data_IF_259574007279
#
_entry.id   IF_259574007279
#
_cell.length_a   1.000
_cell.length_b   1.000
_cell.length_c   1.000
_cell.angle_alpha   90.00
_cell.angle_beta   90.00
_cell.angle_gamma   90.00
#
_symmetry.space_group_name_H-M   'P 1'
#
loop_
_entity.id
_entity.type
_entity.pdbx_description
1 polymer ?
#
# COMPACT_ATOMS: atom_id res chain seq x y z
N UNK A 1 24.91 -12.18 8.52
CA UNK A 1 23.92 -12.73 8.32
C UNK A 1 22.87 -13.07 7.94
N UNK A 2 21.53 -11.32 7.75
CA UNK A 2 21.02 -11.04 7.21
C UNK A 2 21.08 -11.16 5.95
N UNK A 3 22.11 -10.68 5.21
CA UNK A 3 22.14 -10.60 3.87
C UNK A 3 22.17 -12.13 3.20
N UNK A 4 22.96 -12.95 4.15
CA UNK A 4 23.20 -14.04 3.35
C UNK A 4 21.23 -15.20 3.22
N UNK A 5 20.37 -14.86 4.61
CA UNK A 5 19.13 -15.53 4.82
C UNK A 5 18.44 -14.37 3.64
N UNK A 6 18.59 -13.36 3.25
CA UNK A 6 17.75 -12.55 1.84
C UNK A 6 18.35 -13.22 0.85
N UNK A 7 19.45 -13.53 0.38
CA UNK A 7 19.64 -14.30 -0.71
C UNK A 7 19.57 -15.30 -0.74
N UNK A 8 19.67 -16.32 0.02
CA UNK A 8 18.90 -17.77 0.29
C UNK A 8 17.26 -17.85 -0.18
N UNK A 9 16.47 -16.93 0.25
CA UNK A 9 14.85 -16.71 0.01
C UNK A 9 14.95 -16.23 -1.27
N UNK A 10 15.48 -15.50 -1.83
CA UNK A 10 15.51 -15.25 -3.44
C UNK A 10 15.78 -16.41 -4.28
N UNK A 11 16.85 -16.98 -3.93
CA UNK A 11 17.42 -18.14 -4.82
C UNK A 11 16.21 -19.30 -4.57
N UNK A 12 15.84 -19.46 -3.56
CA UNK A 12 14.80 -20.63 -3.51
C UNK A 12 13.60 -20.08 -4.65
N UNK A 13 13.14 -18.62 -4.04
CA UNK A 13 11.64 -18.55 -4.76
C UNK A 13 11.98 -18.42 -6.13
N UNK A 14 13.32 -18.09 -6.80
CA UNK A 14 13.63 -18.69 -8.78
C UNK A 14 14.11 -19.74 -8.87
N UNK A 15 14.63 -20.85 -7.89
CA UNK A 15 14.77 -21.93 -8.01
C UNK A 15 12.79 -22.55 -8.47
N UNK A 16 11.85 -22.01 -7.46
CA UNK A 16 10.68 -22.90 -7.62
C UNK A 16 9.79 -22.07 -8.64
N UNK A 17 10.23 -21.17 -9.34
CA UNK A 17 9.61 -20.59 -10.18
C UNK A 17 9.96 -21.18 -11.27
N UNK A 18 11.45 -21.25 -11.22
CA UNK A 18 11.48 -22.19 -12.51
C UNK A 18 11.39 -23.99 -12.76
N UNK A 19 11.30 -24.52 -12.00
CA UNK A 19 10.89 -24.97 -11.45
C UNK A 19 9.37 -25.80 -11.89
N UNK A 20 8.95 -25.34 -11.62
CA UNK A 20 7.01 -24.81 -11.93
C UNK A 20 6.72 -24.54 -13.17
N UNK A 21 7.73 -23.56 -13.94
CA UNK A 21 7.97 -23.19 -15.07
C UNK A 21 8.05 -24.30 -16.08
N UNK A 22 9.17 -25.22 -15.85
CA UNK A 22 9.84 -26.55 -16.40
C UNK A 22 9.24 -27.38 -16.47
N UNK A 23 8.40 -27.81 -15.12
CA UNK A 23 7.50 -28.78 -14.99
C UNK A 23 6.03 -29.32 -15.69
N UNK A 24 5.32 -27.83 -15.68
CA UNK A 24 3.95 -27.50 -16.08
C UNK A 24 4.25 -26.72 -17.50
N UNK A 25 4.81 -27.05 -18.32
CA UNK A 25 4.60 -26.05 -19.91
C UNK A 25 3.21 -25.85 -20.29
N UNK A 26 2.65 -24.44 -20.10
CA UNK A 26 1.07 -24.47 -20.07
C UNK A 26 0.83 -24.10 -21.67
N UNK A 27 -0.09 -25.00 -22.13
CA UNK A 27 -0.52 -25.11 -23.40
C UNK A 27 -0.97 -23.37 -23.88
N UNK A 28 -0.13 -22.40 -24.54
CA UNK A 28 -0.49 -21.49 -24.97
C UNK A 28 -2.04 -21.46 -26.28
N UNK A 29 -3.19 -21.40 -25.49
CA UNK A 29 -4.12 -21.11 -26.31
C UNK A 29 -4.98 -19.80 -26.36
N UNK A 30 -5.37 -19.47 -27.27
CA UNK A 30 -6.39 -18.37 -27.31
C UNK A 30 -6.90 -17.90 -26.22
N UNK A 31 -7.94 -18.80 -25.66
CA UNK A 31 -9.16 -18.71 -24.80
C UNK A 31 -8.28 -19.36 -23.42
N UNK A 32 -7.33 -19.33 -23.52
CA UNK A 32 -6.76 -19.58 -22.06
C UNK A 32 -6.03 -17.99 -22.05
N UNK A 33 -5.86 -17.83 -22.47
CA UNK A 33 -4.64 -15.75 -22.80
C UNK A 33 -6.14 -14.90 -23.00
N UNK A 34 -7.14 -14.76 -22.98
CA UNK A 34 -8.15 -14.06 -22.88
C UNK A 34 -8.60 -13.85 -21.24
N UNK A 35 -9.18 -12.39 -21.08
CA UNK A 35 -9.51 -12.14 -19.94
C UNK A 35 -10.74 -13.15 -19.81
N UNK A 36 -11.09 -13.52 -18.31
CA UNK A 36 -11.72 -13.95 -17.89
C UNK A 36 -13.67 -13.11 -17.72
N UNK A 37 -14.79 -13.09 -18.43
CA UNK A 37 -15.71 -12.45 -18.33
C UNK A 37 -17.07 -13.39 -17.93
N UNK A 38 -17.05 -14.32 -17.44
CA UNK A 38 -17.85 -15.35 -17.53
C UNK A 38 -18.16 -15.98 -18.32
N UNK A 39 -17.62 -16.30 -19.12
CA UNK A 39 -17.59 -17.62 -20.24
C UNK A 39 -18.06 -16.05 -21.13
N UNK A 40 -17.79 -15.15 -21.89
CA UNK A 40 -18.37 -13.89 -22.71
C UNK A 40 -16.73 -13.54 -23.28
N UNK A 41 -16.95 -12.34 -24.13
CA UNK A 41 -15.63 -11.84 -24.76
C UNK A 41 -16.18 -10.49 -24.11
N UNK A 42 -14.96 -9.74 -24.01
CA UNK A 42 -15.15 -8.74 -23.20
C UNK A 42 -15.88 -7.37 -23.77
N UNK A 43 -16.42 -7.05 -23.11
CA UNK A 43 -17.47 -5.60 -23.31
C UNK A 43 -16.95 -4.69 -23.63
N UNK A 44 -16.09 -4.40 -23.14
CA UNK A 44 -15.60 -3.08 -22.83
C UNK A 44 -13.97 -3.59 -22.11
N UNK A 45 -13.07 -1.99 -22.46
CA UNK A 45 -12.12 -2.43 -21.26
C UNK A 45 -12.23 -2.26 -20.38
N UNK A 46 -10.97 -3.09 -19.49
CA UNK A 46 -10.85 -3.45 -18.44
C UNK A 46 -10.05 -2.03 -17.64
N UNK A 47 -9.41 -1.16 -18.26
CA UNK A 47 -8.86 0.07 -17.52
C UNK A 47 -10.36 1.48 -18.07
N UNK A 48 -11.48 1.55 -16.89
CA UNK A 48 -11.99 2.57 -16.56
C UNK A 48 -11.31 3.22 -15.69
N UNK A 49 -12.01 5.20 -16.02
CA UNK A 49 -11.65 5.79 -14.74
C UNK A 49 -11.79 5.68 -13.62
N UNK A 50 -11.23 5.48 -12.63
CA UNK A 50 -11.45 4.78 -11.36
C UNK A 50 -11.99 6.22 -10.43
N UNK A 51 -12.68 5.93 -9.30
CA UNK A 51 -13.25 6.64 -8.52
C UNK A 51 -12.51 7.87 -7.86
N UNK A 52 -13.11 9.03 -7.52
CA UNK A 52 -12.09 10.14 -7.50
C UNK A 52 -11.86 9.80 -5.42
N UNK A 53 -13.01 9.10 -4.91
CA UNK A 53 -12.70 9.00 -3.32
C UNK A 53 -11.71 7.94 -3.07
N UNK A 54 -11.21 6.98 -3.83
CA UNK A 54 -10.07 6.04 -3.50
C UNK A 54 -8.68 7.30 -4.07
N UNK A 55 -8.52 8.13 -4.65
CA UNK A 55 -7.31 8.77 -4.87
C UNK A 55 -7.41 9.58 -3.44
N UNK A 56 -7.98 10.46 -2.76
CA UNK A 56 -8.51 10.71 -1.46
C UNK A 56 -7.86 10.03 -0.10
N UNK A 57 -8.56 9.09 -0.52
CA UNK A 57 -7.71 7.64 0.77
C UNK A 57 -6.29 7.94 0.27
N UNK A 58 -5.39 8.03 -0.76
CA UNK A 58 -4.48 7.36 -1.03
C UNK A 58 -3.38 8.69 -0.47
N UNK A 59 -4.42 9.57 -0.56
CA UNK A 59 -3.55 11.38 -0.49
C UNK A 59 -3.79 11.48 1.48
N UNK A 60 -4.44 10.82 1.94
CA UNK A 60 -4.68 10.86 3.58
C UNK A 60 -3.38 9.63 3.84
N UNK A 61 -3.38 8.40 3.30
CA UNK A 61 -2.81 7.38 3.64
C UNK A 61 -1.30 7.99 3.50
N UNK A 62 -0.67 8.69 2.38
CA UNK A 62 0.69 9.49 2.25
C UNK A 62 0.76 10.21 3.42
N UNK A 63 -0.21 10.74 4.03
CA UNK A 63 -0.02 12.01 4.94
C UNK A 63 0.70 11.32 6.36
N UNK A 64 -0.37 10.12 6.74
CA UNK A 64 -0.13 9.16 7.98
C UNK A 64 0.83 8.19 7.49
N UNK A 65 1.50 8.42 6.62
CA UNK A 65 3.23 7.13 6.43
C UNK A 65 4.14 8.34 6.76
N UNK A 66 4.28 9.31 6.25
CA UNK A 66 5.24 10.79 6.83
C UNK A 66 5.23 10.90 8.38
N UNK A 67 3.50 11.15 8.91
CA UNK A 67 3.08 11.35 10.56
C UNK A 67 4.03 9.86 11.14
N UNK A 68 3.78 8.60 10.48
CA UNK A 68 4.82 7.42 11.36
C UNK A 68 6.16 7.58 11.55
N UNK A 69 6.55 8.19 10.56
CA UNK A 69 8.13 8.45 9.73
C UNK A 69 8.64 9.25 11.09
N UNK A 70 7.52 10.26 11.78
CA UNK A 70 7.81 11.08 12.78
C UNK A 70 7.75 10.67 13.84
N UNK A 71 6.73 9.91 13.89
CA UNK A 71 6.72 9.10 15.75
C UNK A 71 7.54 7.74 15.79
N UNK A 72 8.17 7.03 14.39
CA UNK A 72 9.00 6.04 15.10
C UNK A 72 10.61 6.65 15.84
N UNK A 73 11.46 7.93 15.77
CA UNK A 73 12.13 8.06 16.88
C UNK A 73 11.69 8.57 17.96
N UNK A 74 10.76 9.01 18.00
CA UNK A 74 9.99 10.14 19.07
C UNK A 74 10.47 9.52 20.51
N UNK A 75 10.05 7.95 21.15
CA UNK A 75 10.36 7.46 22.33
C UNK A 75 11.97 7.66 22.58
N UNK A 76 12.69 7.46 21.42
CA UNK A 76 14.09 7.77 21.65
C UNK A 76 15.03 9.14 21.78
N UNK A 77 14.06 9.97 21.48
CA UNK A 77 14.50 11.09 21.36
C UNK A 77 13.97 12.30 22.89
N UNK A 78 12.66 11.19 22.98
CA UNK A 78 11.87 11.78 24.15
C UNK A 78 12.13 12.21 25.76
N UNK A 79 14.22 11.81 25.87
CA UNK A 79 14.46 12.26 27.32
C UNK A 79 15.44 13.51 27.02
N UNK A 80 15.84 13.88 25.84
CA UNK A 80 16.56 14.88 25.71
C UNK A 80 16.49 16.04 25.48
N UNK A 81 15.00 16.25 25.07
CA UNK A 81 14.89 17.61 25.60
C UNK A 81 13.55 18.02 25.01
N UNK A 82 12.58 18.93 26.18
CA UNK A 82 11.65 19.59 26.47
C UNK A 82 10.76 20.18 24.95
N UNK A 83 11.91 21.08 24.72
CA UNK A 83 11.20 21.91 23.34
C UNK A 83 10.87 21.15 21.95
N UNK A 84 11.61 19.95 21.97
CA UNK A 84 11.68 18.72 21.57
C UNK A 84 10.46 18.10 21.17
N UNK A 85 9.96 17.47 22.47
CA UNK A 85 8.37 16.94 23.33
C UNK A 85 7.71 18.09 22.46
N UNK A 86 7.95 19.13 23.19
CA UNK A 86 6.33 20.05 22.85
C UNK A 86 6.12 20.08 21.10
N UNK A 87 7.07 20.73 20.56
CA UNK A 87 6.89 20.39 18.59
C UNK A 87 6.83 19.25 18.30
N UNK A 88 6.87 17.86 18.87
CA UNK A 88 6.21 16.94 18.50
C UNK A 88 4.80 16.55 18.64
N UNK A 89 4.25 17.40 20.02
CA UNK A 89 3.25 17.12 20.49
C UNK A 89 2.20 18.08 19.69
N UNK A 90 2.29 19.07 19.45
CA UNK A 90 2.36 20.38 18.40
C UNK A 90 1.54 19.65 17.18
N UNK A 91 2.83 19.28 16.60
CA UNK A 91 2.57 19.08 14.99
C UNK A 91 1.69 17.56 14.89
N UNK A 92 1.92 16.61 15.67
CA UNK A 92 0.61 15.19 15.84
C UNK A 92 -0.65 16.07 16.21
N UNK A 93 -0.87 17.11 16.74
CA UNK A 93 -2.19 17.70 16.96
C UNK A 93 -3.07 18.22 15.92
N UNK A 94 -2.10 18.46 15.27
CA UNK A 94 -2.20 19.34 13.73
C UNK A 94 -2.79 18.70 13.11
N UNK A 95 -2.22 17.29 12.91
CA UNK A 95 -2.77 16.29 11.52
C UNK A 95 -3.72 15.95 12.35
N UNK A 96 -4.16 15.58 13.43
CA UNK A 96 -5.57 15.24 14.37
C UNK A 96 -6.44 15.00 14.02
N UNK A 97 -6.27 17.14 14.23
CA UNK A 97 -7.26 18.27 13.56
C UNK A 97 -7.42 18.12 12.31
N UNK A 98 -6.69 18.02 11.55
CA UNK A 98 -6.86 17.19 9.61
C UNK A 98 -7.98 16.50 9.69
N UNK A 99 -7.77 15.36 10.16
CA UNK A 99 -8.25 14.01 10.54
C UNK A 99 -10.08 14.46 10.81
N UNK A 100 -9.98 14.90 11.67
CA UNK A 100 -10.76 15.12 12.29
C UNK A 100 -12.19 16.38 11.26
N UNK A 101 -11.50 17.16 10.54
CA UNK A 101 -11.94 17.77 9.64
C UNK A 101 -12.40 16.94 8.65
N UNK A 102 -11.61 15.72 7.72
CA UNK A 102 -11.85 14.96 7.12
C UNK A 102 -13.05 14.20 7.07
N UNK A 103 -13.05 13.42 8.67
CA UNK A 103 -14.24 12.85 8.94
C UNK A 103 -15.44 13.61 8.75
N UNK A 104 -15.74 14.99 9.01
CA UNK A 104 -16.72 15.53 8.91
C UNK A 104 -17.59 16.15 7.56
N UNK A 105 -15.99 16.10 6.88
CA UNK A 105 -16.51 16.01 5.22
C UNK A 105 -17.33 14.54 4.38
N UNK A 106 -17.30 13.29 5.97
CA UNK A 106 -17.72 12.79 4.81
C UNK A 106 -16.71 12.04 3.68
N UNK A 107 -15.71 12.41 3.43
CA UNK A 107 -14.67 11.86 2.56
C UNK A 107 -14.34 10.78 2.83
N UNK A 108 -14.36 10.27 3.70
CA UNK A 108 -14.05 8.91 3.83
C UNK A 108 -14.81 7.70 3.63
N UNK A 109 -16.23 8.25 3.46
CA UNK A 109 -17.65 7.15 3.38
C UNK A 109 -17.33 6.61 1.81
N UNK A 110 -17.28 4.82 2.35
CA UNK A 110 -17.21 4.21 0.87
C UNK A 110 -18.33 4.01 0.19
N UNK A 111 -19.84 4.44 1.22
CA UNK A 111 -20.86 3.66 0.40
C UNK A 111 -21.87 5.03 1.07
N UNK A 112 -22.11 5.46 -0.02
CA UNK A 112 -23.66 6.00 -0.29
C UNK A 112 -24.64 5.34 -0.52
#
# INVERSE_FOLDING_TARGET
MLYLYITLIIIISILFFLFFSLVFPGKKAKEKNSPFECGFDPFSLSRVPFSLKFFFIGIIFLIFDVEIVVILPFPLMMMKNLHFMFSFFLINFMIFMGLLYELNYSMLDWMK
#
